data_IF_963576103341
#
_entry.id   IF_963576103341
#
_cell.length_a   1.000
_cell.length_b   1.000
_cell.length_c   1.000
_cell.angle_alpha   90.00
_cell.angle_beta   90.00
_cell.angle_gamma   90.00
#
_symmetry.space_group_name_H-M   'P 1'
#
loop_
_entity.id
_entity.type
_entity.pdbx_description
1 polymer ?
#
# COMPACT_ATOMS: atom_id res chain seq x y z
N UNK A 1 -25.42 -4.98 -12.17
CA UNK A 1 -24.88 -3.98 -11.40
C UNK A 1 -24.51 -2.84 -12.02
N UNK A 2 -24.15 -1.65 -11.39
CA UNK A 2 -23.85 -0.74 -12.77
C UNK A 2 -22.59 -0.12 -11.98
N UNK A 3 -21.38 -0.56 -12.58
CA UNK A 3 -20.35 0.40 -12.37
C UNK A 3 -20.00 1.88 -12.42
N UNK A 4 -19.90 2.52 -11.45
CA UNK A 4 -19.80 3.96 -11.44
C UNK A 4 -18.71 4.76 -11.03
N UNK A 5 -18.00 5.51 -10.98
CA UNK A 5 -16.89 6.40 -10.74
C UNK A 5 -16.93 6.62 -9.25
N UNK A 6 -16.33 5.85 -8.49
CA UNK A 6 -15.82 6.70 -7.14
C UNK A 6 -14.60 6.67 -6.39
N UNK A 7 -14.95 7.27 -5.19
CA UNK A 7 -14.13 7.51 -4.25
C UNK A 7 -13.51 6.60 -3.58
N UNK A 8 -12.85 5.82 -2.37
CA UNK A 8 -13.08 5.25 -1.36
C UNK A 8 -11.80 5.73 -0.28
N UNK A 9 -12.05 6.14 0.78
CA UNK A 9 -11.49 6.70 1.76
C UNK A 9 -11.67 5.96 2.71
N UNK A 10 -10.52 6.52 3.42
CA UNK A 10 -10.34 5.79 5.35
C UNK A 10 -9.43 6.42 5.59
N UNK A 11 -9.68 7.17 7.12
CA UNK A 11 -9.09 7.46 7.97
C UNK A 11 -7.81 6.37 8.40
N UNK A 12 -7.05 7.37 8.42
CA UNK A 12 -5.40 6.42 8.43
C UNK A 12 -5.05 6.62 9.58
N UNK A 13 -4.84 5.60 10.80
CA UNK A 13 -4.95 5.54 12.19
C UNK A 13 -3.25 5.26 12.82
N UNK A 14 -2.75 4.74 11.93
CA UNK A 14 -1.23 4.66 12.06
C UNK A 14 -0.24 4.94 11.15
N UNK A 15 0.93 5.41 10.94
CA UNK A 15 2.07 5.72 9.98
C UNK A 15 2.22 4.58 9.57
N UNK A 16 2.02 4.95 7.95
CA UNK A 16 2.19 3.97 6.81
C UNK A 16 3.67 4.11 6.33
N UNK A 17 4.23 2.36 6.12
CA UNK A 17 5.50 2.44 5.22
C UNK A 17 4.71 1.72 3.96
N UNK A 18 5.15 2.55 2.91
CA UNK A 18 5.04 2.38 1.22
C UNK A 18 6.18 1.25 0.82
N UNK A 19 5.77 0.37 0.12
CA UNK A 19 6.81 -0.65 -0.50
C UNK A 19 7.27 0.02 -1.98
N UNK A 20 7.83 -0.43 -3.15
CA UNK A 20 8.52 -0.25 -4.06
C UNK A 20 7.19 0.16 -5.13
N UNK A 21 6.12 -1.08 -4.66
CA UNK A 21 4.95 -1.21 -5.77
C UNK A 21 4.05 -0.26 -4.91
N UNK A 22 3.26 0.77 -5.30
CA UNK A 22 2.39 1.44 -4.96
C UNK A 22 0.91 0.21 -4.02
N UNK A 23 0.31 0.51 -3.49
CA UNK A 23 -0.99 -0.12 -3.16
C UNK A 23 -2.13 0.01 -3.44
N UNK A 24 -2.57 -0.75 -4.23
CA UNK A 24 -3.86 -0.80 -5.61
C UNK A 24 -4.62 -0.75 -4.68
N UNK A 25 -5.63 -0.45 -5.22
CA UNK A 25 -7.15 -1.13 -4.85
C UNK A 25 -7.57 -2.65 -5.20
N UNK A 26 -7.52 -2.70 -6.59
CA UNK A 26 -7.70 -4.41 -6.91
C UNK A 26 -6.61 -5.01 -6.04
N UNK A 27 -5.70 -4.83 -5.54
CA UNK A 27 -4.67 -5.78 -5.08
C UNK A 27 -5.35 -5.69 -3.43
N UNK A 28 -6.13 -4.86 -2.99
CA UNK A 28 -6.36 -5.42 -1.66
C UNK A 28 -7.86 -5.76 -2.00
N UNK A 29 -8.48 -5.99 -2.65
CA UNK A 29 -9.70 -6.10 -3.11
C UNK A 29 -9.44 -7.86 -3.07
N UNK A 30 -8.70 -7.90 -4.28
CA UNK A 30 -8.14 -9.17 -4.56
C UNK A 30 -8.05 -10.20 -3.19
N UNK A 31 -7.24 -9.39 -1.99
CA UNK A 31 -6.34 -9.89 -1.31
C UNK A 31 -7.95 -10.27 0.17
N UNK A 32 -8.56 -9.51 -0.15
CA UNK A 32 -10.21 -9.12 1.14
C UNK A 32 -10.84 -10.63 0.52
N UNK A 33 -11.11 -10.87 -0.91
CA UNK A 33 -11.80 -11.76 -1.24
C UNK A 33 -11.20 -13.50 -1.14
N UNK A 34 -9.60 -12.90 -0.73
CA UNK A 34 -8.73 -14.17 -0.66
C UNK A 34 -9.47 -14.94 0.55
N UNK A 35 -9.17 -13.86 1.51
CA UNK A 35 -9.64 -14.23 3.18
C UNK A 35 -10.86 -13.98 3.28
N UNK A 36 -11.89 -14.19 1.83
CA UNK A 36 -13.05 -14.32 2.52
C UNK A 36 -13.59 -15.46 1.93
N UNK A 37 -12.74 -16.18 1.10
CA UNK A 37 -13.07 -17.29 -0.13
C UNK A 37 -12.07 -18.68 0.64
N UNK A 38 -11.14 -18.27 0.64
CA UNK A 38 -9.62 -19.44 1.14
C UNK A 38 -9.15 -19.91 -0.13
N UNK A 39 -9.39 -19.54 -1.80
CA UNK A 39 -9.45 -19.75 -2.84
C UNK A 39 -8.96 -18.51 -3.56
N UNK A 40 -7.70 -18.65 -4.28
CA UNK A 40 -6.51 -17.54 -4.79
C UNK A 40 -7.46 -17.13 -6.57
N UNK A 41 -8.28 -18.38 -7.09
CA UNK A 41 -9.06 -18.40 -8.39
C UNK A 41 -10.17 -17.90 -8.25
N UNK A 42 -11.26 -18.23 -7.39
CA UNK A 42 -12.42 -17.97 -6.84
C UNK A 42 -12.43 -16.39 -6.61
N UNK A 43 -10.89 -15.47 -5.73
CA UNK A 43 -11.16 -14.57 -5.52
C UNK A 43 -11.00 -13.99 -6.82
N UNK A 44 -9.77 -13.83 -8.41
CA UNK A 44 -9.86 -13.64 -9.18
C UNK A 44 -11.07 -13.67 -9.98
N UNK A 45 -12.27 -14.55 -10.22
CA UNK A 45 -12.75 -14.72 -10.65
C UNK A 45 -14.15 -13.76 -10.06
N UNK A 46 -14.38 -13.63 -8.97
CA UNK A 46 -14.82 -12.59 -8.39
C UNK A 46 -14.30 -10.82 -8.44
N UNK A 47 -13.54 -10.65 -8.74
CA UNK A 47 -12.95 -9.40 -9.11
C UNK A 47 -13.45 -8.37 -9.57
N UNK A 48 -13.70 -9.05 -11.02
CA UNK A 48 -14.23 -8.66 -12.13
C UNK A 48 -15.87 -8.07 -11.73
N UNK A 49 -16.25 -8.71 -11.21
CA UNK A 49 -18.19 -8.24 -10.21
C UNK A 49 -18.19 -6.98 -9.41
N UNK A 50 -16.53 -6.84 -8.88
CA UNK A 50 -16.46 -5.50 -7.91
C UNK A 50 -16.35 -4.24 -9.03
N UNK A 51 -14.96 -4.42 -9.50
CA UNK A 51 -14.60 -3.13 -10.78
C UNK A 51 -15.15 -3.55 -11.90
N UNK A 52 -14.81 -2.80 -12.33
CA UNK A 52 -14.78 -2.44 -14.41
C UNK A 52 -13.25 -2.91 -14.69
N UNK A 53 -13.27 -3.26 -15.80
CA UNK A 53 -11.85 -4.19 -16.20
C UNK A 53 -12.01 -3.19 -18.06
N UNK A 54 -10.68 -2.70 -18.43
CA UNK A 54 -10.75 -2.43 -19.21
C UNK A 54 -8.96 -2.83 -19.75
N UNK A 55 -9.01 -3.01 -21.41
CA UNK A 55 -7.38 -3.47 -21.76
C UNK A 55 -6.95 -4.19 -20.84
N UNK A 56 -7.87 -5.39 -20.42
CA UNK A 56 -7.25 -6.06 -18.92
C UNK A 56 -6.34 -5.46 -18.05
N UNK A 57 -6.80 -4.58 -17.51
CA UNK A 57 -6.21 -3.71 -16.28
C UNK A 57 -7.88 -3.18 -15.14
N UNK A 58 -8.09 -3.67 -14.00
CA UNK A 58 -8.99 -2.99 -13.93
C UNK A 58 -8.64 -1.61 -13.17
N UNK A 59 -9.86 -1.00 -13.22
CA UNK A 59 -10.36 0.59 -13.24
C UNK A 59 -10.33 1.04 -11.85
N UNK A 60 -9.11 0.90 -10.99
CA UNK A 60 -8.74 0.97 -9.31
C UNK A 60 -7.27 2.31 -9.54
N UNK A 61 -7.65 2.97 -9.04
CA UNK A 61 -6.01 3.70 -8.75
C UNK A 61 -5.08 2.88 -7.72
N UNK A 62 -3.78 3.53 -7.71
CA UNK A 62 -3.21 3.64 -6.39
C UNK A 62 -3.44 4.32 -5.44
N UNK A 63 -3.04 3.91 -4.27
CA UNK A 63 -3.54 4.57 -3.09
C UNK A 63 -2.64 6.00 -3.06
N UNK A 64 -3.34 7.60 -2.61
CA UNK A 64 -2.75 8.56 -2.67
C UNK A 64 -3.58 8.97 -1.08
N UNK A 65 -2.57 9.82 -0.15
CA UNK A 65 -2.86 10.30 0.61
C UNK A 65 -4.15 11.83 0.53
N UNK A 66 -5.28 11.35 1.51
CA UNK A 66 -6.28 12.54 1.20
C UNK A 66 -5.35 13.24 2.63
N UNK A 67 -5.06 14.89 2.14
CA UNK A 67 -5.12 16.12 3.15
C UNK A 67 -6.02 17.11 2.79
N UNK A 68 -6.36 17.45 4.33
CA UNK A 68 -7.14 18.79 4.17
C UNK A 68 -6.32 20.14 3.95
N UNK A 69 -6.36 21.33 3.06
CA UNK A 69 -5.49 22.20 2.85
C UNK A 69 -4.83 22.89 3.96
N UNK A 70 -5.62 22.77 5.24
CA UNK A 70 -5.61 23.48 6.22
C UNK A 70 -5.90 22.75 7.48
N UNK A 71 -5.26 21.66 7.62
CA UNK A 71 -5.33 20.90 9.22
C UNK A 71 -3.99 19.89 8.92
N UNK A 72 -3.85 19.26 7.88
CA UNK A 72 -2.63 18.12 8.35
C UNK A 72 -1.98 18.24 6.57
N UNK A 73 -0.82 18.51 7.11
CA UNK A 73 -0.39 17.96 5.60
C UNK A 73 0.24 16.35 5.74
N UNK A 74 0.75 15.61 4.49
CA UNK A 74 1.54 14.43 4.45
C UNK A 74 2.82 14.85 5.50
N UNK A 75 3.07 14.12 6.11
CA UNK A 75 3.96 14.22 7.27
C UNK A 75 5.18 12.84 6.77
N UNK A 76 5.94 13.03 6.70
CA UNK A 76 7.55 12.08 6.55
C UNK A 76 7.53 12.09 7.68
N UNK A 77 8.01 10.21 8.61
CA UNK A 77 8.59 10.21 9.73
C UNK A 77 9.20 9.08 10.06
N UNK A 78 10.03 8.66 10.87
CA UNK A 78 10.13 7.24 11.33
C UNK A 78 9.68 6.72 12.10
N UNK A 79 9.18 5.44 12.02
CA UNK A 79 8.94 4.64 12.77
C UNK A 79 9.76 3.34 13.70
N UNK A 80 10.38 3.46 14.59
CA UNK A 80 11.23 2.41 15.18
C UNK A 80 10.62 1.37 15.76
N UNK A 81 10.84 -0.45 14.90
CA UNK A 81 10.47 -1.53 15.63
C UNK A 81 11.31 -1.96 16.21
N UNK A 82 11.06 -2.88 16.98
CA UNK A 82 12.11 -3.88 17.73
C UNK A 82 12.08 -4.93 16.60
N UNK A 83 12.91 -5.79 16.12
CA UNK A 83 12.89 -7.07 15.53
C UNK A 83 12.86 -8.44 16.21
N UNK A 84 12.30 -9.50 15.88
CA UNK A 84 12.61 -10.45 17.27
C UNK A 84 13.82 -11.38 16.23
N UNK A 85 14.36 -11.73 17.31
CA UNK A 85 15.88 -12.17 17.20
C UNK A 85 15.83 -13.40 16.23
N UNK A 86 16.33 -13.78 15.14
CA UNK A 86 16.12 -14.84 14.24
C UNK A 86 17.20 -16.10 14.50
N UNK A 87 16.90 -17.25 14.63
CA UNK A 87 17.16 -18.40 15.33
C UNK A 87 18.36 -18.39 14.48
N UNK A 88 18.47 -18.32 13.04
CA UNK A 88 19.15 -18.48 11.85
C UNK A 88 20.20 -17.49 11.83
N UNK A 89 20.55 -16.48 12.01
CA UNK A 89 21.06 -15.11 12.05
C UNK A 89 21.54 -14.57 13.02
N UNK A 90 20.82 -14.79 14.10
CA UNK A 90 21.23 -13.80 15.52
C UNK A 90 21.45 -14.21 16.63
N UNK A 91 21.05 -15.92 16.40
CA UNK A 91 21.06 -16.56 17.18
C UNK A 91 22.13 -17.83 17.17
N UNK A 92 22.71 -17.70 16.09
CA UNK A 92 24.34 -18.35 15.61
C UNK A 92 24.95 -19.20 16.69
N UNK A 93 25.25 -20.07 17.23
CA UNK A 93 26.20 -20.18 18.47
C UNK A 93 27.63 -19.67 17.99
N UNK A 94 27.88 -19.43 17.23
CA UNK A 94 29.48 -18.88 16.29
C UNK A 94 29.70 -17.28 16.85
N UNK A 95 28.06 -16.88 17.20
CA UNK A 95 28.24 -15.59 17.78
C UNK A 95 28.08 -15.26 19.26
N UNK A 96 27.90 -16.53 19.84
CA UNK A 96 27.62 -16.91 21.37
C UNK A 96 29.15 -17.67 21.98
N UNK A 97 30.05 -17.43 20.88
CA UNK A 97 31.54 -17.71 21.33
C UNK A 97 32.12 -17.26 22.17
N UNK A 98 33.18 -17.43 23.11
CA UNK A 98 33.79 -16.08 24.30
C UNK A 98 34.86 -15.75 22.56
N UNK A 99 34.82 -15.00 22.63
CA UNK A 99 35.50 -13.56 21.86
C UNK A 99 36.56 -13.07 22.08
N UNK A 100 36.58 -13.22 23.45
CA UNK A 100 37.67 -12.47 24.29
C UNK A 100 39.50 -13.68 24.45
N UNK A 101 40.41 -12.80 24.82
CA UNK A 101 41.55 -13.43 25.32
C UNK A 101 41.42 -14.39 26.12
N UNK A 102 42.06 -15.50 25.66
CA UNK A 102 42.15 -16.83 26.31
C UNK A 102 40.48 -17.35 27.08
N UNK A 103 39.34 -17.47 25.71
CA UNK A 103 38.38 -18.40 25.37
C UNK A 103 37.51 -17.91 26.95
N UNK A 104 37.79 -16.54 27.37
CA UNK A 104 36.77 -15.63 27.62
C UNK A 104 35.34 -14.74 27.28
N UNK A 105 34.41 -14.62 27.87
CA UNK A 105 33.72 -13.69 27.08
C UNK A 105 34.45 -12.13 27.63
N UNK A 106 34.18 -11.23 26.24
CA UNK A 106 34.76 -9.66 26.83
C UNK A 106 33.28 -9.20 27.66
N UNK A 107 33.88 -7.89 28.42
CA UNK A 107 33.03 -7.50 29.18
C UNK A 107 32.15 -6.72 28.00
N UNK A 108 30.79 -6.70 28.19
CA UNK A 108 29.90 -6.45 27.84
C UNK A 108 29.94 -5.01 28.28
N UNK A 109 30.20 -4.27 27.01
CA UNK A 109 30.63 -2.44 27.41
C UNK A 109 28.64 -1.81 27.76
N UNK A 110 28.45 -1.44 28.61
CA UNK A 110 26.95 -1.11 28.96
C UNK A 110 26.49 0.31 28.55
N UNK A 111 27.74 0.99 28.47
CA UNK A 111 27.35 2.61 28.31
C UNK A 111 27.91 2.78 26.78
N UNK A 112 27.07 3.19 26.01
CA UNK A 112 27.72 3.27 24.22
C UNK A 112 28.26 2.03 24.05
N UNK A 113 28.43 0.84 23.79
CA UNK A 113 28.73 -0.11 23.14
C UNK A 113 27.89 -1.11 22.02
N UNK A 114 28.30 -1.32 21.52
CA UNK A 114 27.74 -2.48 20.44
C UNK A 114 26.79 -3.01 20.65
N UNK A 115 26.13 -2.87 21.72
CA UNK A 115 24.61 -3.51 21.97
C UNK A 115 23.67 -2.63 22.27
N UNK A 116 23.65 -1.43 21.51
CA UNK A 116 22.97 -0.21 21.38
C UNK A 116 21.69 -1.17 20.76
N UNK A 117 20.53 -1.29 21.44
CA UNK A 117 18.92 -1.60 20.69
C UNK A 117 18.92 -1.46 18.93
N UNK A 118 19.41 -2.16 18.36
CA UNK A 118 19.25 -1.99 16.88
C UNK A 118 17.62 -1.76 16.34
N UNK A 119 17.49 -0.61 16.96
CA UNK A 119 15.74 0.12 16.58
C UNK A 119 16.11 0.07 15.26
N UNK A 120 15.29 -0.80 13.92
CA UNK A 120 15.36 -0.65 12.64
C UNK A 120 14.57 0.35 12.42
N UNK A 121 14.86 2.23 11.75
CA UNK A 121 14.14 2.51 11.67
C UNK A 121 13.50 2.63 10.13
N UNK A 122 12.17 2.15 9.98
CA UNK A 122 11.56 2.56 8.69
C UNK A 122 11.08 4.01 8.42
N UNK A 123 11.06 4.05 7.11
CA UNK A 123 10.80 5.82 6.74
C UNK A 123 9.27 5.10 6.53
N UNK A 124 8.26 6.35 7.01
CA UNK A 124 6.67 5.79 6.96
C UNK A 124 6.23 7.44 7.10
N UNK A 125 5.10 7.54 6.22
CA UNK A 125 4.32 8.28 6.04
C UNK A 125 2.73 8.95 7.01
N UNK A 126 2.60 9.93 7.50
CA UNK A 126 1.34 9.81 8.23
C UNK A 126 0.30 11.10 7.34
N UNK A 127 -1.11 10.76 7.42
CA UNK A 127 -1.83 11.64 6.98
C UNK A 127 -3.01 11.36 7.18
N UNK A 128 -4.14 12.19 7.56
CA UNK A 128 -5.10 12.40 7.59
C UNK A 128 -6.09 10.65 7.01
N UNK A 129 -5.83 10.51 5.71
CA UNK A 129 -6.80 9.74 5.19
C UNK A 129 -5.48 9.19 3.95
N UNK A 130 -6.21 7.89 3.27
CA UNK A 130 -5.65 7.46 2.19
C UNK A 130 -7.10 7.27 1.38
N UNK A 131 -6.51 7.02 0.04
CA UNK A 131 -7.91 7.46 -0.73
C UNK A 131 -7.88 6.86 -1.73
N UNK A 132 -8.71 6.41 -2.70
CA UNK A 132 -8.50 5.37 -3.96
C UNK A 132 -9.72 6.11 -4.80
N UNK A 133 -9.34 5.97 -6.39
CA UNK A 133 -10.44 6.69 -7.00
C UNK A 133 -10.46 4.99 -7.92
N UNK A 134 -11.73 4.71 -8.13
CA UNK A 134 -12.11 3.38 -9.03
C UNK A 134 -13.11 3.74 -9.53
N UNK A 135 -14.21 2.76 -10.98
CA UNK A 135 -15.01 2.30 -11.62
C UNK A 135 -15.32 1.09 -10.99
N UNK A 136 -16.67 1.44 -10.16
CA UNK A 136 -17.16 -0.34 -9.54
C UNK A 136 -18.44 -0.03 -8.70
N UNK A 137 -18.39 -0.96 -7.94
CA UNK A 137 -19.44 -1.12 -6.81
C UNK A 137 -19.11 -0.44 -5.76
N UNK A 138 -19.36 0.88 -5.20
CA UNK A 138 -18.99 1.29 -3.87
C UNK A 138 -19.11 0.31 -2.69
N UNK A 139 -20.42 0.09 -2.32
CA UNK A 139 -21.02 -0.45 -1.61
C UNK A 139 -20.64 -1.90 -1.30
N UNK A 140 -20.67 -2.40 -2.24
CA UNK A 140 -20.27 -3.94 -1.86
C UNK A 140 -18.36 -3.76 -1.71
N UNK A 141 -17.77 -3.30 -2.18
CA UNK A 141 -16.13 -2.91 -1.88
C UNK A 141 -16.52 -2.70 -0.64
N UNK A 142 -16.85 -1.66 -0.35
CA UNK A 142 -16.46 -0.71 1.17
C UNK A 142 -16.96 -1.70 2.74
N UNK A 143 -18.01 -2.51 1.74
CA UNK A 143 -18.68 -3.39 2.93
C UNK A 143 -17.66 -4.73 2.84
N UNK A 144 -16.66 -5.00 1.93
CA UNK A 144 -15.74 -6.09 1.79
C UNK A 144 -14.72 -5.93 3.00
N UNK A 145 -14.06 -4.44 2.71
CA UNK A 145 -12.86 -3.68 2.94
C UNK A 145 -13.04 -3.39 4.21
N UNK A 146 -14.39 -2.94 4.93
CA UNK A 146 -14.53 -2.93 6.19
C UNK A 146 -14.36 -4.01 6.93
N UNK A 147 -14.61 -5.57 6.14
CA UNK A 147 -14.88 -6.88 7.22
C UNK A 147 -13.45 -7.06 7.59
N UNK A 148 -12.85 -6.87 6.06
CA UNK A 148 -11.10 -7.93 6.42
C UNK A 148 -9.76 -7.08 6.31
N UNK A 149 -10.48 -6.06 6.12
CA UNK A 149 -8.55 -4.80 5.82
C UNK A 149 -9.04 -4.16 6.85
N UNK A 150 -7.91 -4.50 7.79
CA UNK A 150 -7.27 -3.50 8.95
C UNK A 150 -6.34 -2.55 8.68
N UNK A 151 -5.43 -2.92 7.93
CA UNK A 151 -4.40 -2.30 7.43
C UNK A 151 -3.73 -2.37 5.94
N UNK A 152 -3.12 -1.38 5.92
CA UNK A 152 -2.71 -1.23 4.21
C UNK A 152 -1.25 -1.09 4.10
N UNK A 153 -0.75 -1.55 3.57
CA UNK A 153 0.91 -0.70 2.65
C UNK A 153 2.03 -2.14 3.71
N UNK A 154 3.18 -2.14 3.63
CA UNK A 154 4.12 -2.83 4.16
C UNK A 154 4.09 -3.08 5.31
N UNK A 155 4.60 -4.47 5.86
CA UNK A 155 4.31 -5.33 7.56
C UNK A 155 2.73 -4.13 8.46
N UNK A 156 2.15 -4.64 7.66
CA UNK A 156 0.90 -4.12 8.15
C UNK A 156 0.78 -5.22 9.54
N UNK A 157 0.76 -6.16 9.86
CA UNK A 157 0.60 -7.24 10.68
C UNK A 157 2.13 -6.88 11.67
N UNK A 158 2.41 -5.30 11.74
CA UNK A 158 3.53 -5.07 12.94
C UNK A 158 3.18 -3.70 13.47
N UNK A 159 1.67 -3.24 12.77
CA UNK A 159 1.33 -2.12 13.51
C UNK A 159 1.65 -1.04 12.66
N UNK A 160 1.75 -1.07 11.32
CA UNK A 160 1.93 0.10 10.00
C UNK A 160 0.56 0.35 9.59
N UNK A 161 0.24 1.04 8.98
CA UNK A 161 -0.79 1.55 8.21
C UNK A 161 -2.52 1.65 8.63
N UNK A 162 -2.49 1.12 9.21
CA UNK A 162 -4.18 0.88 10.44
C UNK A 162 -5.01 2.03 9.72
N UNK A 163 -5.74 1.44 9.59
CA UNK A 163 -6.71 2.25 8.75
C UNK A 163 -8.27 1.82 9.76
N UNK A 164 -9.32 3.10 9.59
CA UNK A 164 -10.88 2.69 10.28
C UNK A 164 -11.57 2.41 9.21
N UNK A 165 -12.90 3.23 9.28
CA UNK A 165 -13.83 2.67 8.23
C UNK A 165 -13.87 2.82 7.26
N UNK A 166 -13.81 2.57 5.99
CA UNK A 166 -13.73 2.51 4.65
C UNK A 166 -14.86 3.39 3.88
N UNK A 167 -14.94 4.14 3.43
CA UNK A 167 -16.48 4.77 2.87
C UNK A 167 -16.26 5.28 1.42
N UNK A 168 -17.43 5.60 0.58
CA UNK A 168 -17.30 5.99 -0.56
C UNK A 168 -18.27 7.29 -0.93
N UNK A 169 -17.40 7.76 -1.84
CA UNK A 169 -18.22 8.47 -1.97
C UNK A 169 -18.45 8.55 -3.77
N UNK A 170 -19.73 9.40 -4.04
CA UNK A 170 -20.20 8.90 -5.84
C UNK A 170 -19.33 10.05 -6.39
N UNK A 171 -18.67 9.61 -7.96
CA UNK A 171 -17.84 10.65 -8.44
C UNK A 171 -18.09 11.17 -9.86
N UNK A 172 -18.16 12.19 -10.64
CA UNK A 172 -18.53 12.46 -12.14
C UNK A 172 -17.25 12.23 -12.79
N UNK A 173 -16.43 12.17 -12.81
CA UNK A 173 -15.16 11.47 -13.70
C UNK A 173 -14.74 10.75 -12.80
N UNK A 174 -13.99 9.85 -13.93
CA UNK A 174 -13.03 8.61 -13.45
C UNK A 174 -11.81 8.93 -13.21
N UNK A 175 -11.00 9.23 -12.18
CA UNK A 175 -9.79 9.46 -12.51
C UNK A 175 -8.72 8.14 -11.25
N UNK A 176 -9.44 6.81 -12.05
CA UNK A 176 -8.77 5.36 -11.47
C UNK A 176 -7.31 5.02 -12.62
N UNK A 177 -7.24 6.09 -13.95
CA UNK A 177 -5.81 5.27 -14.10
C UNK A 177 -5.07 6.51 -14.68
N UNK A 178 -6.03 7.97 -14.91
CA UNK A 178 -5.27 9.04 -14.55
C UNK A 178 -6.19 10.05 -13.98
N UNK A 179 -5.41 10.58 -12.95
CA UNK A 179 -5.18 11.73 -12.08
C UNK A 179 -6.34 13.20 -12.78
N UNK A 180 -6.53 13.55 -12.24
CA UNK A 180 -7.26 15.21 -12.65
C UNK A 180 -6.03 16.14 -13.12
N UNK A 181 -5.17 15.84 -12.43
CA UNK A 181 -3.92 16.95 -13.34
C UNK A 181 -3.03 16.21 -14.35
N UNK A 182 -3.43 15.18 -14.62
CA UNK A 182 -3.15 14.46 -15.68
C UNK A 182 -1.92 13.19 -15.64
N UNK A 183 -1.62 13.23 -14.23
CA UNK A 183 -0.77 12.44 -14.52
C UNK A 183 -1.25 10.99 -14.24
N UNK A 184 -0.46 9.96 -13.86
CA UNK A 184 -0.68 8.30 -14.28
C UNK A 184 -1.32 8.05 -12.42
N UNK A 185 -2.47 7.33 -12.18
CA UNK A 185 -3.01 7.16 -11.01
C UNK A 185 -2.68 5.97 -10.70
N UNK A 186 -2.35 4.93 -11.37
CA UNK A 186 -1.97 3.30 -10.64
C UNK A 186 -1.06 2.73 -11.56
N UNK A 187 -0.24 1.77 -11.38
CA UNK A 187 0.66 1.35 -12.85
C UNK A 187 0.13 1.04 -13.84
N UNK A 188 0.35 0.83 -14.73
CA UNK A 188 -0.10 0.60 -16.24
C UNK A 188 0.84 0.28 -17.36
N UNK A 189 0.60 -0.37 -18.07
CA UNK A 189 1.57 -1.22 -19.27
C UNK A 189 2.17 0.45 -19.94
N UNK A 190 3.18 0.01 -20.37
CA UNK A 190 4.17 1.66 -21.50
C UNK A 190 3.59 1.86 -22.50
N UNK A 191 2.47 0.82 -23.05
CA UNK A 191 1.47 1.55 -24.05
C UNK A 191 0.19 2.24 -23.43
N UNK A 192 -0.43 1.83 -22.19
CA UNK A 192 -1.51 2.36 -21.72
C UNK A 192 -0.82 3.46 -21.67
N UNK A 193 -0.28 3.56 -20.78
CA UNK A 193 0.41 4.55 -19.85
C UNK A 193 0.76 6.03 -21.21
N UNK A 194 1.08 5.61 -22.00
CA UNK A 194 1.48 6.85 -22.93
C UNK A 194 0.41 7.52 -23.69
N UNK A 195 -0.49 6.48 -24.07
CA UNK A 195 -2.37 6.92 -24.13
C UNK A 195 -2.55 7.35 -22.97
N UNK A 196 -2.64 7.51 -22.19
CA UNK A 196 -3.43 7.43 -20.86
C UNK A 196 -2.54 9.26 -20.22
N UNK A 197 -1.69 9.53 -20.62
CA UNK A 197 -0.87 10.58 -20.61
C UNK A 197 -0.68 11.45 -21.19
N UNK A 198 -0.44 10.89 -22.52
CA UNK A 198 -0.61 11.52 -23.75
C UNK A 198 1.23 12.28 -24.23
N UNK A 199 1.56 11.96 -22.96
CA UNK A 199 3.24 11.68 -22.91
C UNK A 199 4.53 10.64 -23.03
N UNK A 200 5.38 10.65 -23.64
CA UNK A 200 6.30 9.79 -23.37
C UNK A 200 6.65 9.43 -21.62
N UNK A 201 6.42 8.09 -21.29
CA UNK A 201 6.76 7.61 -19.95
C UNK A 201 8.04 8.15 -19.02
N UNK A 202 8.25 8.67 -18.20
CA UNK A 202 9.38 8.64 -17.22
C UNK A 202 10.14 7.50 -17.66
N UNK A 203 11.36 7.72 -17.72
CA UNK A 203 12.25 6.49 -17.54
C UNK A 203 12.69 6.14 -16.13
N UNK A 204 12.48 6.78 -15.42
CA UNK A 204 12.55 6.53 -13.78
C UNK A 204 11.81 5.82 -13.21
N UNK A 205 10.62 5.90 -13.49
CA UNK A 205 9.22 5.29 -13.17
C UNK A 205 9.19 4.11 -13.62
N UNK A 206 9.90 3.37 -14.20
CA UNK A 206 9.59 2.11 -15.15
C UNK A 206 9.93 1.04 -14.27
N UNK A 207 9.21 -0.30 -14.11
CA UNK A 207 9.28 -1.35 -13.07
C UNK A 207 8.75 -2.46 -14.54
N UNK A 208 8.98 -3.66 -14.07
CA UNK A 208 8.40 -4.74 -14.71
C UNK A 208 7.02 -5.39 -13.59
N UNK A 209 5.65 -5.34 -14.24
CA UNK A 209 4.97 -5.89 -12.83
C UNK A 209 3.70 -6.84 -13.88
N UNK A 210 3.20 -7.81 -12.97
CA UNK A 210 1.86 -7.83 -13.64
C UNK A 210 0.78 -7.04 -13.85
N UNK A 211 -0.27 -7.27 -14.20
CA UNK A 211 -1.26 -6.66 -14.56
C UNK A 211 -2.45 -6.73 -14.04
N UNK A 212 -2.40 -7.92 -13.17
CA UNK A 212 -3.83 -7.96 -12.41
C UNK A 212 -3.20 -8.94 -11.21
N UNK A 213 -3.99 -8.88 -9.89
CA UNK A 213 -3.60 -9.46 -8.74
C UNK A 213 -4.16 -10.89 -8.64
N UNK A 214 -3.25 -11.78 -8.12
CA UNK A 214 -1.80 -11.68 -7.37
C UNK A 214 -0.57 -11.15 -8.18
N UNK A 215 -0.23 -9.88 -8.14
CA UNK A 215 0.93 -9.61 -8.47
C UNK A 215 2.54 -9.89 -7.98
N UNK A 216 2.40 -11.17 -7.75
CA UNK A 216 3.45 -12.12 -7.45
C UNK A 216 3.63 -13.09 -7.97
N UNK A 217 3.39 -13.25 -9.35
CA UNK A 217 3.25 -14.65 -10.14
C UNK A 217 4.48 -14.41 -11.04
N UNK A 218 5.03 -15.22 -11.31
CA UNK A 218 6.88 -15.23 -11.51
C UNK A 218 6.98 -15.21 -13.48
N UNK A 219 5.65 -15.61 -13.57
CA UNK A 219 5.61 -15.65 -15.27
C UNK A 219 5.55 -14.77 -16.39
N UNK A 220 4.90 -13.34 -15.80
CA UNK A 220 4.05 -12.78 -17.03
C UNK A 220 4.63 -11.37 -16.41
N UNK A 221 5.25 -11.01 -16.35
CA UNK A 221 5.86 -9.19 -16.21
C UNK A 221 5.66 -8.51 -17.44
N UNK A 222 5.43 -7.49 -17.59
CA UNK A 222 5.41 -6.66 -18.85
C UNK A 222 6.30 -5.49 -18.21
N UNK A 223 7.05 -4.42 -19.38
CA UNK A 223 7.31 -3.02 -19.20
C UNK A 223 5.93 -1.99 -18.35
N UNK A 224 6.06 -1.51 -17.39
CA UNK A 224 5.42 -0.81 -16.89
C UNK A 224 5.42 0.35 -16.19
N UNK A 225 5.01 1.25 -16.28
CA UNK A 225 4.95 2.46 -15.56
C UNK A 225 4.03 2.97 -14.24
N UNK A 226 5.13 3.42 -13.19
CA UNK A 226 4.54 3.70 -12.18
C UNK A 226 3.94 4.76 -11.91
N UNK A 227 2.67 5.21 -10.71
CA UNK A 227 2.41 6.44 -10.42
C UNK A 227 3.54 7.19 -9.82
N UNK A 228 3.70 8.34 -8.99
CA UNK A 228 4.69 8.97 -8.24
C UNK A 228 4.17 8.18 -6.89
N UNK A 229 5.29 7.96 -5.99
CA UNK A 229 5.22 6.68 -5.17
C UNK A 229 4.28 7.63 -3.90
N UNK A 230 4.38 9.03 -4.02
CA UNK A 230 4.06 9.82 -2.56
C UNK A 230 3.08 11.03 -3.02
N UNK A 231 1.46 10.44 -3.25
CA UNK A 231 0.65 11.24 -3.75
C UNK A 231 -0.30 11.71 -2.80
N UNK A 232 -0.71 13.24 -2.88
CA UNK A 232 -1.98 13.57 -2.27
C UNK A 232 -2.70 14.15 -2.96
N UNK A 233 -4.42 13.91 -2.31
CA UNK A 233 -5.40 14.55 -2.71
C UNK A 233 -6.06 15.60 -1.96
N UNK A 234 -6.29 16.51 -2.06
CA UNK A 234 -6.67 18.04 -1.68
C UNK A 234 -8.52 17.37 -1.39
N UNK A 235 -8.92 17.10 -0.18
CA UNK A 235 -9.94 16.65 0.32
C UNK A 235 -10.97 18.09 1.00
N UNK A 236 -12.30 18.53 0.60
CA UNK A 236 -13.08 19.43 0.65
C UNK A 236 -13.71 18.98 2.05
N UNK A 237 -14.16 17.99 2.48
CA UNK A 237 -14.98 17.20 4.17
C UNK A 237 -14.30 16.11 4.40
N UNK A 238 -13.53 16.63 5.80
CA UNK A 238 -13.83 15.11 6.60
C UNK A 238 -14.34 14.11 6.96
N UNK A 239 -13.79 12.67 7.27
CA UNK A 239 -14.41 11.77 7.66
C UNK A 239 -15.34 12.06 8.84
N UNK A 240 -16.53 12.46 9.21
CA UNK A 240 -16.93 12.11 10.62
C UNK A 240 -16.56 10.69 10.92
N UNK A 241 -15.43 11.34 12.05
CA UNK A 241 -14.65 10.41 13.11
C UNK A 241 -16.07 9.54 13.99
N UNK A 242 -16.19 8.76 13.15
CA UNK A 242 -17.60 7.64 13.86
C UNK A 242 -16.14 6.57 14.53
N UNK A 243 -16.55 7.47 16.20
CA UNK A 243 -15.78 6.95 17.70
C UNK A 243 -14.37 6.05 17.51
N UNK A 244 -13.68 6.45 18.17
CA UNK A 244 -12.62 5.65 19.31
C UNK A 244 -13.14 4.88 20.25
#
# INVERSE_FOLDING_TARGET
>A
MTHQPIRIRAPLRSSLRLGRIPVHLDALLWHALFLKTGDPDAASERLPTLLAQDQGVYRASAMAFGIYPNQAPVIATQTATVGTMRKDTDLLPELMHPNGRKGKYSKLQVEGGPYKNRLTKYPTHHAPEVVWDAVGDGDAICHLLNFYVLAVGLEANRGFGAVGTFQWDAMNEDHSWRTAEGDLARVLPESIAAEVTGTTPDATRKLLSTLTPPYQRDNMTEPSVAPVRVRRIELTTPLLNQGA
#
